data_IF_832089317245
#
_entry.id   IF_832089317245
#
_cell.length_a   1.000
_cell.length_b   1.000
_cell.length_c   1.000
_cell.angle_alpha   90.00
_cell.angle_beta   90.00
_cell.angle_gamma   90.00
#
_symmetry.space_group_name_H-M   'P 1'
#
loop_
_entity.id
_entity.type
_entity.pdbx_description
1 polymer ?
#
# COMPACT_ATOMS: atom_id res chain seq x y z
N UNK A 1 -21.58 -1.40 -29.21
CA UNK A 1 -22.67 -0.98 -28.77
C UNK A 1 -21.40 -0.26 -27.13
N UNK A 2 -20.64 -0.87 -27.03
CA UNK A 2 -19.21 -0.26 -26.19
C UNK A 2 -18.47 0.66 -26.54
N UNK A 3 -17.76 0.60 -27.49
CA UNK A 3 -17.01 2.71 -28.16
C UNK A 3 -17.92 3.49 -27.69
N UNK A 4 -19.33 3.75 -28.46
CA UNK A 4 -20.03 4.81 -28.54
C UNK A 4 -20.02 5.53 -27.07
N UNK A 5 -19.70 4.23 -25.90
CA UNK A 5 -19.91 4.55 -24.49
C UNK A 5 -18.85 5.77 -24.03
N UNK A 6 -17.53 5.38 -24.48
CA UNK A 6 -16.29 5.90 -24.48
C UNK A 6 -16.33 7.02 -25.13
N UNK A 7 -16.48 7.31 -26.48
CA UNK A 7 -16.55 8.70 -26.92
C UNK A 7 -17.15 9.80 -26.47
N UNK A 8 -18.63 9.69 -25.85
CA UNK A 8 -18.85 10.45 -25.25
C UNK A 8 -18.79 11.11 -23.73
N UNK A 9 -18.23 10.43 -22.95
CA UNK A 9 -17.22 10.32 -21.66
C UNK A 9 -15.96 11.32 -21.94
N UNK A 10 -15.67 11.30 -23.17
CA UNK A 10 -13.72 12.08 -23.55
C UNK A 10 -13.96 13.86 -23.16
N UNK A 11 -15.15 13.78 -23.75
CA UNK A 11 -16.24 15.65 -24.37
C UNK A 11 -16.05 16.40 -22.95
N UNK A 12 -16.24 15.35 -21.74
CA UNK A 12 -16.72 15.76 -20.59
C UNK A 12 -15.91 16.41 -20.11
N UNK A 13 -14.36 16.30 -20.11
CA UNK A 13 -12.97 15.91 -19.28
C UNK A 13 -11.97 16.82 -20.10
N UNK A 14 -12.97 17.35 -21.42
CA UNK A 14 -11.29 18.82 -22.00
C UNK A 14 -11.53 19.64 -21.17
N UNK A 15 -10.38 20.70 -21.48
CA UNK A 15 -10.38 21.84 -20.84
C UNK A 15 -11.05 22.60 -22.16
N UNK A 16 -11.54 24.16 -21.56
CA UNK A 16 -12.84 24.65 -22.48
C UNK A 16 -11.39 25.77 -23.35
N UNK A 17 -10.71 25.83 -22.67
CA UNK A 17 -9.36 27.27 -22.49
C UNK A 17 -8.33 25.97 -23.52
N UNK A 18 -7.95 25.28 -23.80
CA UNK A 18 -6.61 24.30 -24.39
C UNK A 18 -7.24 23.07 -25.57
N UNK A 19 -8.65 23.04 -25.41
CA UNK A 19 -9.52 22.11 -25.70
C UNK A 19 -8.43 20.60 -25.97
N UNK A 20 -7.77 20.60 -25.11
CA UNK A 20 -7.11 19.47 -24.33
C UNK A 20 -7.90 18.46 -23.54
N UNK A 21 -7.40 17.48 -22.39
CA UNK A 21 -8.02 16.78 -21.70
C UNK A 21 -6.98 17.51 -20.99
N UNK A 22 -7.80 17.53 -19.28
CA UNK A 22 -7.54 18.16 -18.50
C UNK A 22 -6.19 18.10 -17.95
N UNK A 23 -5.15 18.88 -17.67
CA UNK A 23 -4.06 18.69 -16.81
C UNK A 23 -3.59 19.49 -15.82
N UNK A 24 -3.78 18.82 -14.63
CA UNK A 24 -4.24 19.05 -13.07
C UNK A 24 -5.23 20.41 -13.04
N UNK A 25 -6.28 19.67 -13.25
CA UNK A 25 -7.72 19.99 -13.31
C UNK A 25 -7.94 21.20 -11.91
N UNK A 26 -8.52 22.08 -12.33
CA UNK A 26 -8.76 22.93 -11.05
C UNK A 26 -10.85 22.85 -11.73
N UNK A 27 -11.45 23.22 -10.41
CA UNK A 27 -12.80 23.62 -10.50
C UNK A 27 -12.58 24.86 -9.67
N UNK A 28 -13.74 25.75 -10.81
CA UNK A 28 -13.55 27.38 -9.79
C UNK A 28 -15.26 27.40 -9.06
N UNK A 29 -15.27 28.54 -8.64
CA UNK A 29 -15.99 28.10 -7.81
C UNK A 29 -17.67 28.27 -8.79
N UNK A 30 -17.89 28.45 -9.70
CA UNK A 30 -18.99 28.44 -10.50
C UNK A 30 -19.18 26.79 -10.99
N UNK A 31 -18.52 25.71 -10.77
CA UNK A 31 -18.41 24.51 -11.25
C UNK A 31 -17.94 24.07 -11.90
N UNK A 32 -17.41 25.31 -12.93
CA UNK A 32 -16.24 25.03 -14.07
C UNK A 32 -15.27 24.18 -13.83
N UNK A 33 -14.22 23.71 -15.01
CA UNK A 33 -13.02 22.85 -14.66
C UNK A 33 -12.26 23.29 -15.90
N UNK A 34 -10.90 23.38 -15.28
CA UNK A 34 -10.21 24.00 -16.40
C UNK A 34 -8.80 23.22 -16.10
N UNK A 35 -7.36 23.39 -16.87
CA UNK A 35 -6.17 23.03 -16.59
C UNK A 35 -5.95 24.23 -15.74
N UNK A 36 -4.92 23.86 -14.78
CA UNK A 36 -4.94 24.87 -13.65
C UNK A 36 -4.05 26.07 -14.51
N UNK A 37 -3.19 25.75 -15.38
CA UNK A 37 -2.50 26.92 -16.24
C UNK A 37 -3.27 27.54 -16.64
N UNK A 38 -4.23 27.08 -17.82
CA UNK A 38 -5.08 27.80 -18.43
C UNK A 38 -5.90 28.63 -17.72
N UNK A 39 -6.46 28.12 -16.13
CA UNK A 39 -7.06 29.48 -16.07
C UNK A 39 -6.40 30.46 -15.03
N UNK A 40 -5.23 29.90 -15.02
CA UNK A 40 -3.86 31.23 -14.02
C UNK A 40 -3.58 32.15 -15.64
N UNK A 41 -3.73 31.97 -16.15
CA UNK A 41 -2.95 32.62 -17.47
C UNK A 41 -4.52 33.58 -18.04
N UNK A 42 -5.28 33.36 -18.22
CA UNK A 42 -6.53 33.89 -18.37
C UNK A 42 -6.72 35.08 -17.21
N UNK A 43 -6.54 34.69 -15.84
CA UNK A 43 -6.77 35.62 -14.87
C UNK A 43 -5.65 36.17 -14.42
N UNK A 44 -4.43 35.94 -15.36
CA UNK A 44 -3.10 37.07 -15.29
C UNK A 44 -3.08 37.86 -15.77
N UNK A 45 -3.80 37.66 -17.17
CA UNK A 45 -3.95 38.80 -18.28
C UNK A 45 -5.20 39.91 -17.65
N UNK A 46 -6.10 39.93 -16.85
CA UNK A 46 -7.12 40.36 -15.98
C UNK A 46 -6.54 40.90 -14.74
N UNK A 47 -5.44 40.67 -14.62
CA UNK A 47 -5.51 40.84 -13.16
C UNK A 47 -5.15 42.42 -12.39
N UNK A 48 -5.01 43.65 -13.66
CA UNK A 48 -5.05 44.81 -13.44
C UNK A 48 -6.51 45.13 -13.24
N UNK A 49 -7.69 44.70 -13.41
CA UNK A 49 -9.16 45.33 -13.40
C UNK A 49 -10.06 44.28 -12.24
N UNK A 50 -8.86 43.12 -11.75
CA UNK A 50 -9.54 43.22 -10.28
C UNK A 50 -10.94 42.53 -10.01
N UNK A 51 -11.08 42.24 -11.54
CA UNK A 51 -12.10 41.29 -11.54
C UNK A 51 -12.16 39.95 -12.95
N UNK A 52 -12.24 39.02 -11.75
CA UNK A 52 -11.59 37.17 -12.75
C UNK A 52 -13.02 36.93 -12.82
N UNK A 53 -12.84 36.40 -14.49
CA UNK A 53 -13.99 35.93 -15.58
C UNK A 53 -13.92 34.22 -15.64
N UNK A 54 -14.90 34.01 -15.16
CA UNK A 54 -15.19 32.32 -15.64
C UNK A 54 -14.94 32.18 -17.39
N UNK A 55 -14.40 31.75 -18.37
CA UNK A 55 -14.03 31.36 -19.80
C UNK A 55 -15.74 31.26 -19.92
N UNK A 56 -16.10 30.20 -19.76
CA UNK A 56 -17.70 29.40 -19.74
C UNK A 56 -18.43 30.14 -19.36
N UNK A 57 -19.09 30.52 -18.21
CA UNK A 57 -20.34 30.87 -17.98
C UNK A 57 -20.48 32.76 -17.72
N UNK A 58 -18.74 33.27 -17.83
CA UNK A 58 -18.53 34.27 -17.94
C UNK A 58 -18.95 35.32 -16.22
N UNK A 59 -19.33 34.17 -15.44
CA UNK A 59 -19.55 34.38 -14.10
C UNK A 59 -18.53 35.22 -13.53
N UNK A 60 -18.17 36.21 -12.95
CA UNK A 60 -17.34 37.40 -11.78
C UNK A 60 -16.89 36.91 -10.89
N UNK A 61 -15.90 37.03 -10.52
CA UNK A 61 -14.99 36.83 -8.99
C UNK A 61 -14.03 38.33 -8.36
N UNK A 62 -14.42 38.35 -7.37
CA UNK A 62 -13.74 39.73 -6.82
C UNK A 62 -14.03 39.51 -5.00
N UNK A 63 -12.54 38.56 -4.94
CA UNK A 63 -11.18 38.32 -4.61
C UNK A 63 -10.89 37.46 -5.65
N UNK A 64 -9.90 37.21 -6.40
CA UNK A 64 -9.19 36.24 -6.79
C UNK A 64 -10.08 34.92 -6.34
N UNK A 65 -10.36 33.92 -7.04
CA UNK A 65 -10.46 32.58 -6.40
C UNK A 65 -9.18 31.98 -6.35
N UNK A 66 -8.84 31.18 -4.93
CA UNK A 66 -7.97 30.19 -4.50
C UNK A 66 -7.81 29.12 -5.83
N UNK A 67 -6.63 29.32 -6.79
CA UNK A 67 -6.93 27.50 -7.38
C UNK A 67 -6.25 26.18 -6.60
N UNK A 68 -7.52 25.17 -5.96
CA UNK A 68 -6.58 24.02 -5.45
C UNK A 68 -7.05 23.10 -6.91
N UNK A 69 -5.97 21.89 -7.05
CA UNK A 69 -6.16 20.84 -7.65
C UNK A 69 -7.54 19.74 -7.25
N UNK A 70 -8.18 19.79 -8.13
CA UNK A 70 -9.25 18.65 -8.05
C UNK A 70 -8.90 17.21 -8.19
N UNK A 71 -8.83 16.39 -7.06
CA UNK A 71 -8.12 15.13 -7.15
C UNK A 71 -9.06 14.37 -7.56
N UNK A 72 -10.77 14.72 -7.36
CA UNK A 72 -11.86 13.48 -8.08
C UNK A 72 -11.63 13.36 -9.36
N UNK A 73 -11.01 14.78 -9.62
CA UNK A 73 -11.86 14.86 -11.43
C UNK A 73 -10.29 14.78 -11.95
N UNK A 74 -9.37 14.89 -11.44
CA UNK A 74 -7.56 14.41 -11.94
C UNK A 74 -7.59 12.56 -11.54
N UNK A 75 -8.20 12.02 -10.59
CA UNK A 75 -8.28 10.55 -10.64
C UNK A 75 -9.28 9.65 -12.09
N UNK A 76 -10.22 10.75 -12.12
CA UNK A 76 -11.14 10.11 -13.56
C UNK A 76 -10.52 10.52 -14.70
N UNK A 77 -9.55 11.25 -15.04
CA UNK A 77 -9.06 11.86 -16.16
C UNK A 77 -7.85 10.77 -16.22
N UNK A 78 -7.22 10.22 -14.95
CA UNK A 78 -6.34 9.20 -14.75
C UNK A 78 -6.79 8.06 -15.30
N UNK A 79 -7.80 7.62 -14.69
CA UNK A 79 -8.64 6.69 -15.10
C UNK A 79 -9.05 6.02 -16.72
N UNK A 80 -9.57 7.38 -17.28
CA UNK A 80 -9.86 7.38 -18.90
C UNK A 80 -8.41 6.98 -19.53
N UNK A 81 -7.23 7.67 -19.28
CA UNK A 81 -6.30 7.64 -19.82
C UNK A 81 -6.01 6.36 -20.23
N UNK A 82 -6.00 5.93 -18.30
CA UNK A 82 -5.23 4.51 -18.32
C UNK A 82 -6.11 2.79 -18.84
N UNK A 83 -7.36 3.52 -19.12
CA UNK A 83 -8.33 2.26 -19.62
C UNK A 83 -8.28 2.97 -21.50
N UNK A 84 -7.88 4.08 -22.23
CA UNK A 84 -7.24 4.35 -22.88
C UNK A 84 -6.14 3.24 -23.61
N UNK A 85 -4.99 3.41 -22.46
CA UNK A 85 -4.07 2.41 -22.95
C UNK A 85 -4.07 0.97 -23.15
N UNK A 86 -5.51 0.73 -22.19
CA UNK A 86 -5.54 -0.86 -22.28
C UNK A 86 -6.62 -1.27 -23.13
N UNK A 87 -7.38 -0.59 -23.79
CA UNK A 87 -8.39 -0.62 -24.73
C UNK A 87 -7.42 -0.80 -26.19
N UNK A 88 -6.98 0.65 -26.37
CA UNK A 88 -6.39 0.68 -27.72
C UNK A 88 -5.24 -0.47 -27.90
N UNK A 89 -6.02 -1.93 -28.22
CA UNK A 89 -4.77 -2.64 -29.22
C UNK A 89 -4.47 -1.82 -30.47
N UNK A 90 -3.20 -1.85 -30.96
CA UNK A 90 -2.82 -0.68 -31.53
C UNK A 90 -3.53 -0.14 -33.08
N UNK A 91 -4.41 1.01 -32.70
CA UNK A 91 -4.81 2.14 -33.93
C UNK A 91 -3.76 3.27 -33.66
N UNK A 92 -2.36 2.65 -33.86
CA UNK A 92 -1.62 3.99 -34.35
C UNK A 92 -2.09 4.13 -35.86
N UNK A 93 -2.72 5.16 -35.80
CA UNK A 93 -2.40 5.77 -37.31
C UNK A 93 -0.34 5.83 -37.13
N UNK A 94 -0.22 4.89 -37.82
CA UNK A 94 1.45 4.71 -37.98
C UNK A 94 1.49 5.69 -39.29
N UNK A 95 1.76 7.23 -38.92
CA UNK A 95 3.20 7.62 -38.93
C UNK A 95 3.81 6.69 -38.91
N UNK A 96 4.39 5.39 -40.31
CA UNK A 96 5.42 5.11 -39.76
C UNK A 96 6.64 5.79 -39.84
N UNK A 97 7.57 5.54 -38.27
CA UNK A 97 9.01 6.11 -38.69
C UNK A 97 9.83 4.85 -38.83
N UNK A 98 9.40 5.16 -40.64
CA UNK A 98 10.12 4.54 -41.72
C UNK A 98 9.64 5.14 -43.16
N UNK A 99 8.85 5.72 -43.26
CA UNK A 99 8.33 6.61 -44.12
C UNK A 99 9.35 7.51 -45.02
N UNK A 100 10.13 7.01 -45.77
CA UNK A 100 11.50 6.79 -46.82
C UNK A 100 10.83 8.02 -48.01
N UNK A 101 11.56 9.27 -48.22
CA UNK A 101 10.81 10.09 -49.11
C UNK A 101 11.34 9.74 -50.41
N UNK A 102 10.79 10.27 -51.42
CA UNK A 102 11.83 9.60 -52.79
C UNK A 102 12.66 11.18 -52.86
N UNK A 103 13.53 10.47 -53.27
CA UNK A 103 14.55 11.49 -53.50
C UNK A 103 14.49 12.38 -55.13
N UNK A 104 13.83 11.93 -56.03
CA UNK A 104 14.13 12.71 -57.30
C UNK A 104 12.67 13.34 -57.66
N UNK A 105 11.28 13.24 -56.78
CA UNK A 105 10.28 13.96 -56.26
C UNK A 105 10.63 15.87 -56.37
N UNK A 106 9.90 16.66 -57.13
CA UNK A 106 9.91 17.93 -57.43
C UNK A 106 8.90 18.48 -56.69
N UNK A 107 9.10 18.95 -55.41
CA UNK A 107 7.97 19.42 -54.63
C UNK A 107 7.23 18.35 -53.44
N UNK A 108 6.15 18.52 -53.53
CA UNK A 108 5.24 17.59 -52.49
C UNK A 108 5.98 16.10 -52.86
N UNK A 109 7.19 15.84 -51.78
CA UNK A 109 7.84 14.24 -51.92
C UNK A 109 7.33 13.47 -51.49
N UNK A 110 6.59 11.92 -52.91
CA UNK A 110 5.90 10.96 -52.73
C UNK A 110 6.79 9.80 -51.76
N UNK A 111 5.96 8.59 -50.87
CA UNK A 111 6.92 7.49 -50.50
C UNK A 111 7.48 7.03 -51.23
N UNK A 112 8.70 6.70 -50.62
CA UNK A 112 9.75 5.80 -51.73
C UNK A 112 9.17 4.40 -51.34
N UNK A 113 9.34 3.37 -52.82
CA UNK A 113 9.02 1.71 -52.38
C UNK A 113 10.25 1.33 -52.98
N UNK A 114 11.07 1.79 -53.41
CA UNK A 114 12.52 1.32 -53.19
C UNK A 114 13.81 1.96 -53.13
N UNK A 115 14.85 1.76 -52.97
CA UNK A 115 16.14 2.37 -52.83
C UNK A 115 16.40 1.25 -53.91
N UNK A 116 17.77 2.67 -54.67
CA UNK A 116 19.00 2.07 -55.42
C UNK A 116 20.08 2.01 -54.91
N UNK A 117 20.90 1.09 -54.98
CA UNK A 117 22.04 0.86 -53.89
C UNK A 117 23.39 1.70 -55.28
N UNK A 118 23.23 1.59 -56.36
CA UNK A 118 24.08 2.21 -56.99
C UNK A 118 23.79 3.61 -57.55
N UNK A 119 22.91 4.29 -57.39
CA UNK A 119 22.24 5.50 -57.55
C UNK A 119 22.18 6.51 -55.74
N UNK A 120 22.05 5.48 -55.21
CA UNK A 120 22.19 5.38 -53.26
C UNK A 120 21.02 6.81 -52.94
N UNK A 121 19.64 6.39 -53.69
CA UNK A 121 18.48 7.10 -54.09
C UNK A 121 16.82 6.04 -53.63
N UNK A 122 16.29 7.00 -53.11
CA UNK A 122 15.12 6.10 -53.00
C UNK A 122 13.73 6.79 -53.86
N UNK A 123 13.13 5.92 -54.55
CA UNK A 123 12.42 6.38 -55.59
C UNK A 123 10.57 5.48 -55.08
N UNK A 124 9.94 6.45 -55.02
CA UNK A 124 8.11 6.63 -55.66
C UNK A 124 8.24 5.50 -56.48
N UNK A 125 7.03 4.93 -56.51
CA UNK A 125 6.90 3.86 -57.82
C UNK A 125 6.98 4.20 -59.31
N UNK A 126 6.46 5.99 -59.35
CA UNK A 126 6.62 6.44 -60.51
C UNK A 126 7.80 6.53 -61.23
N UNK A 127 8.97 7.30 -60.10
CA UNK A 127 10.41 7.25 -60.59
C UNK A 127 11.12 6.06 -60.52
N UNK A 128 10.58 5.32 -60.01
CA UNK A 128 11.44 4.05 -59.71
C UNK A 128 10.99 2.89 -61.54
N UNK A 129 9.74 3.30 -61.71
CA UNK A 129 9.50 2.87 -63.26
C UNK A 129 10.25 3.77 -64.51
N UNK A 130 10.61 5.28 -64.38
CA UNK A 130 11.43 5.84 -64.85
C UNK A 130 12.69 5.40 -65.02
N UNK A 131 13.56 5.18 -63.40
CA UNK A 131 14.45 4.44 -63.08
C UNK A 131 14.80 2.81 -64.12
N UNK A 132 13.61 1.99 -63.85
CA UNK A 132 14.22 0.96 -64.26
C UNK A 132 13.95 0.94 -65.88
N UNK A 133 13.07 2.13 -66.33
CA UNK A 133 13.10 2.17 -67.61
C UNK A 133 14.36 2.90 -68.68
N UNK A 134 15.30 3.80 -68.06
CA UNK A 134 16.51 4.01 -68.04
C UNK A 134 17.80 3.50 -68.35
N UNK A 135 17.47 2.40 -66.76
CA UNK A 135 18.47 1.43 -66.72
C UNK A 135 18.28 -0.46 -67.27
N UNK A 136 17.26 0.18 -68.30
CA UNK A 136 16.84 -1.33 -68.60
C UNK A 136 18.14 -2.65 -69.56
N UNK A 137 19.38 -2.08 -69.78
CA UNK A 137 20.44 -2.12 -70.33
C UNK A 137 21.53 -2.87 -69.13
N UNK A 138 21.51 -1.83 -67.57
CA UNK A 138 22.50 -2.29 -67.07
C UNK A 138 21.62 -2.06 -66.03
N UNK A 139 21.31 -3.49 -64.66
CA UNK A 139 20.43 -3.68 -64.39
C UNK A 139 21.19 -3.11 -62.40
N UNK A 140 20.13 -2.06 -61.96
CA UNK A 140 20.95 -1.79 -60.98
C UNK A 140 20.21 -2.36 -59.72
N UNK A 141 20.88 -2.50 -58.68
CA UNK A 141 20.23 -3.59 -57.28
C UNK A 141 19.33 -2.80 -56.63
N UNK A 142 18.22 -2.53 -56.89
CA UNK A 142 16.76 -2.09 -56.12
C UNK A 142 16.86 -3.59 -54.45
N UNK A 143 16.34 -2.71 -53.51
CA UNK A 143 16.06 -3.28 -51.92
C UNK A 143 14.83 -2.13 -51.60
N UNK A 144 14.17 -2.58 -51.05
CA UNK A 144 13.08 -2.44 -49.99
C UNK A 144 13.22 -0.78 -49.76
N UNK A 145 12.27 0.29 -49.62
CA UNK A 145 12.95 1.83 -49.34
C UNK A 145 13.85 1.78 -47.78
N UNK A 146 14.77 2.40 -47.70
CA UNK A 146 14.93 2.33 -46.23
C UNK A 146 15.74 3.69 -45.84
N UNK A 147 15.71 4.17 -44.93
CA UNK A 147 16.29 5.76 -44.71
C UNK A 147 17.55 5.25 -44.05
N UNK A 148 17.88 4.35 -43.89
CA UNK A 148 19.20 3.81 -43.37
C UNK A 148 20.22 3.17 -44.42
N UNK A 149 19.97 3.87 -45.47
CA UNK A 149 20.70 3.46 -46.67
C UNK A 149 22.33 3.81 -47.04
N UNK A 150 22.51 5.20 -46.18
CA UNK A 150 23.79 5.01 -46.28
C UNK A 150 24.23 4.32 -45.16
N UNK A 151 24.22 3.72 -44.31
CA UNK A 151 24.81 3.15 -43.07
C UNK A 151 24.67 1.68 -43.77
N UNK A 152 24.57 1.30 -44.87
CA UNK A 152 24.65 0.07 -45.60
C UNK A 152 25.68 -0.14 -46.93
N UNK A 153 26.28 1.37 -46.94
CA UNK A 153 27.50 1.53 -47.52
C UNK A 153 28.63 2.09 -46.92
N UNK A 154 29.64 1.24 -47.50
CA UNK A 154 31.02 1.41 -46.80
C UNK A 154 31.82 2.96 -47.17
N UNK A 155 32.30 3.61 -45.90
CA UNK A 155 32.44 4.99 -46.26
C UNK A 155 34.07 4.98 -47.14
N UNK A 156 34.63 3.96 -47.12
CA UNK A 156 35.76 4.27 -47.76
C UNK A 156 35.84 4.07 -49.10
N UNK A 157 35.21 3.07 -49.28
CA UNK A 157 34.90 2.25 -50.79
C UNK A 157 33.71 2.49 -52.10
N UNK A 158 32.77 3.05 -51.23
CA UNK A 158 31.62 3.42 -51.54
C UNK A 158 30.80 1.99 -52.23
N UNK A 159 31.32 0.99 -51.50
CA UNK A 159 30.41 -0.56 -51.62
C UNK A 159 29.70 -0.93 -50.14
N UNK A 160 28.41 -2.04 -50.57
CA UNK A 160 28.02 -2.46 -49.51
C UNK A 160 28.83 -3.36 -49.00
N UNK A 161 28.04 -2.78 -47.78
CA UNK A 161 28.56 -3.74 -46.91
C UNK A 161 27.92 -4.92 -46.58
N UNK A 162 28.76 -6.46 -47.51
CA UNK A 162 28.90 -7.53 -47.47
C UNK A 162 28.90 -8.50 -46.59
N UNK A 163 29.89 -8.00 -46.09
CA UNK A 163 30.59 -8.97 -44.84
C UNK A 163 30.82 -8.42 -43.64
N UNK A 164 31.00 -9.33 -42.53
CA UNK A 164 31.18 -9.16 -41.01
C UNK A 164 32.67 -9.37 -40.49
N UNK A 165 32.95 -8.39 -40.11
CA UNK A 165 34.61 -9.09 -39.43
C UNK A 165 34.19 -9.36 -37.87
N UNK A 166 34.08 -10.49 -37.55
CA UNK A 166 34.17 -10.81 -35.88
C UNK A 166 35.32 -10.43 -35.48
N UNK A 167 36.38 -10.68 -35.51
CA UNK A 167 37.64 -10.12 -35.07
C UNK A 167 37.27 -7.94 -34.15
N UNK A 168 36.84 -7.48 -35.51
CA UNK A 168 36.55 -6.35 -35.23
C UNK A 168 35.53 -5.70 -34.80
N UNK A 169 34.11 -6.72 -35.18
CA UNK A 169 32.67 -6.69 -35.00
C UNK A 169 32.10 -5.55 -35.19
N UNK A 170 32.50 -5.65 -36.84
CA UNK A 170 31.78 -5.09 -37.47
C UNK A 170 31.88 -4.97 -39.23
N UNK A 171 30.52 -4.78 -39.76
CA UNK A 171 30.53 -4.98 -41.55
C UNK A 171 31.18 -3.95 -42.34
N UNK A 172 31.70 -4.88 -42.99
CA UNK A 172 32.64 -4.46 -44.24
C UNK A 172 32.19 -4.91 -45.63
N UNK A 173 32.83 -3.73 -46.74
CA UNK A 173 32.57 -4.29 -47.74
C UNK A 173 33.79 -5.30 -48.34
N UNK A 174 33.90 -5.84 -49.69
CA UNK A 174 34.65 -7.03 -50.54
C UNK A 174 35.87 -6.18 -50.21
N UNK A 175 36.51 -5.02 -50.56
CA UNK A 175 37.69 -4.59 -50.76
C UNK A 175 37.98 -3.79 -49.77
N UNK A 176 37.40 -3.83 -48.40
CA UNK A 176 38.02 -3.50 -47.05
C UNK A 176 38.59 -4.96 -46.80
N UNK A 177 37.81 -6.02 -46.87
CA UNK A 177 38.16 -7.81 -47.11
C UNK A 177 39.55 -8.24 -47.05
N UNK A 178 40.26 -7.21 -48.54
CA UNK A 178 40.59 -8.17 -49.41
C UNK A 178 42.24 -7.03 -49.05
N UNK A 179 42.07 -5.87 -48.10
CA UNK A 179 43.17 -4.83 -47.85
C UNK A 179 43.30 -4.90 -46.46
N UNK A 180 43.03 -4.53 -45.59
CA UNK A 180 42.64 -4.46 -44.28
C UNK A 180 42.36 -5.16 -43.39
N UNK A 181 41.36 -6.14 -43.45
CA UNK A 181 40.68 -7.53 -43.07
C UNK A 181 41.36 -8.82 -43.01
N UNK A 182 42.42 -8.87 -44.45
CA UNK A 182 42.91 -9.82 -44.90
C UNK A 182 43.10 -11.22 -43.98
N UNK A 183 43.98 -11.03 -42.99
CA UNK A 183 44.09 -11.93 -41.67
C UNK A 183 42.79 -11.95 -40.81
N UNK A 184 41.34 -11.36 -40.90
CA UNK A 184 40.83 -11.36 -40.15
C UNK A 184 39.73 -12.12 -40.00
N UNK A 185 39.19 -12.77 -38.79
CA UNK A 185 38.14 -13.73 -38.93
C UNK A 185 36.60 -12.82 -39.57
N UNK A 186 36.74 -13.36 -40.85
CA UNK A 186 35.54 -12.97 -41.72
C UNK A 186 33.99 -13.73 -42.11
N UNK A 187 33.04 -13.21 -42.09
CA UNK A 187 32.01 -14.13 -42.89
C UNK A 187 31.14 -13.52 -43.28
N UNK A 188 30.09 -13.63 -44.56
CA UNK A 188 29.23 -13.11 -45.23
C UNK A 188 28.21 -12.33 -43.97
N UNK A 189 27.82 -11.02 -43.83
CA UNK A 189 26.68 -10.38 -43.09
C UNK A 189 25.52 -11.44 -42.90
N UNK A 190 25.12 -12.18 -44.07
CA UNK A 190 24.02 -12.89 -44.22
C UNK A 190 24.19 -13.90 -42.56
N UNK A 191 25.52 -14.57 -43.32
CA UNK A 191 25.47 -15.82 -42.06
C UNK A 191 25.63 -15.85 -40.43
N UNK A 192 26.25 -14.37 -40.16
CA UNK A 192 26.72 -13.94 -38.93
C UNK A 192 25.25 -13.74 -38.84
N UNK A 193 23.98 -13.01 -39.69
CA UNK A 193 23.12 -12.48 -38.74
C UNK A 193 22.16 -13.69 -38.65
N UNK A 194 22.20 -14.86 -39.27
CA UNK A 194 21.84 -15.96 -38.87
C UNK A 194 22.22 -16.26 -37.79
N UNK A 195 23.31 -16.57 -37.71
CA UNK A 195 23.56 -17.27 -35.75
C UNK A 195 23.82 -16.55 -35.34
N UNK A 196 24.08 -14.98 -35.04
CA UNK A 196 23.29 -14.00 -34.30
C UNK A 196 21.70 -13.82 -33.68
N UNK A 197 21.09 -14.20 -34.83
CA UNK A 197 19.41 -14.34 -34.91
C UNK A 197 19.15 -15.54 -33.81
N UNK A 198 19.54 -16.82 -34.41
CA UNK A 198 19.49 -17.85 -33.44
C UNK A 198 20.12 -17.77 -31.72
N UNK A 199 21.08 -17.04 -31.33
CA UNK A 199 21.43 -16.72 -30.06
C UNK A 199 20.16 -15.77 -29.60
N UNK A 200 19.70 -15.05 -29.81
CA UNK A 200 18.38 -14.01 -29.68
C UNK A 200 17.97 -14.93 -29.43
N UNK A 201 17.05 -15.63 -30.69
CA UNK A 201 15.99 -16.50 -30.19
C UNK A 201 15.86 -17.97 -29.04
N UNK A 202 16.89 -18.08 -28.98
CA UNK A 202 17.45 -19.01 -27.68
C UNK A 202 17.27 -17.92 -26.40
N UNK A 203 17.92 -16.81 -26.19
CA UNK A 203 18.37 -16.29 -25.24
C UNK A 203 16.62 -15.78 -25.07
N UNK A 204 16.07 -15.11 -26.19
CA UNK A 204 14.49 -14.34 -25.96
C UNK A 204 13.65 -16.10 -24.93
N UNK A 205 13.61 -16.76 -25.83
CA UNK A 205 13.16 -18.10 -25.46
C UNK A 205 13.84 -18.37 -23.80
N UNK A 206 14.79 -18.17 -22.59
CA UNK A 206 15.05 -18.58 -21.66
C UNK A 206 14.70 -17.40 -20.75
N UNK A 207 14.84 -16.39 -21.09
CA UNK A 207 14.74 -15.26 -20.48
C UNK A 207 12.74 -14.90 -20.54
N UNK A 208 11.77 -15.44 -21.62
CA UNK A 208 10.47 -16.29 -21.09
C UNK A 208 10.47 -16.98 -20.17
N UNK A 209 10.65 -18.21 -20.24
CA UNK A 209 11.00 -19.71 -18.92
C UNK A 209 11.16 -19.02 -17.41
N UNK A 210 11.87 -17.99 -17.40
CA UNK A 210 12.52 -16.95 -16.14
C UNK A 210 11.62 -16.46 -15.88
N UNK A 211 10.57 -15.48 -16.70
CA UNK A 211 9.66 -14.89 -16.39
C UNK A 211 8.69 -15.48 -15.84
N UNK A 212 7.81 -16.57 -16.64
CA UNK A 212 7.12 -17.20 -15.97
C UNK A 212 7.45 -17.90 -14.60
N UNK A 213 8.55 -18.49 -14.51
CA UNK A 213 8.61 -19.19 -13.42
C UNK A 213 8.78 -18.39 -12.42
N UNK A 214 9.02 -16.94 -12.41
CA UNK A 214 9.16 -15.47 -11.32
C UNK A 214 7.84 -15.18 -11.38
N UNK A 215 6.97 -15.03 -12.16
CA UNK A 215 5.49 -15.37 -12.30
C UNK A 215 4.73 -16.10 -11.49
N UNK A 216 5.16 -17.44 -11.39
CA UNK A 216 4.53 -18.24 -9.99
C UNK A 216 5.02 -18.52 -8.83
N UNK A 217 6.52 -17.87 -8.70
CA UNK A 217 6.39 -17.60 -7.39
C UNK A 217 5.98 -16.47 -6.46
N UNK A 218 5.91 -15.31 -7.45
CA UNK A 218 5.46 -14.33 -7.18
C UNK A 218 3.77 -14.74 -6.39
N UNK A 219 3.36 -15.24 -7.57
CA UNK A 219 1.95 -15.46 -7.14
C UNK A 219 1.89 -16.55 -5.80
N UNK A 220 2.60 -17.44 -5.49
CA UNK A 220 2.49 -18.23 -4.42
C UNK A 220 3.18 -17.76 -3.02
N UNK A 221 3.62 -16.56 -3.60
CA UNK A 221 4.61 -15.74 -2.45
C UNK A 221 3.19 -14.75 -1.79
N UNK A 222 2.66 -14.20 -2.76
CA UNK A 222 0.99 -13.42 -2.16
C UNK A 222 0.37 -14.07 -1.99
N UNK A 223 -0.07 -15.29 -2.15
CA UNK A 223 -1.15 -16.08 -1.41
C UNK A 223 -0.40 -16.75 -0.17
N UNK A 224 1.02 -17.18 -0.09
CA UNK A 224 1.19 -17.07 1.61
C UNK A 224 1.45 -15.63 2.25
N UNK A 225 1.99 -14.81 1.80
CA UNK A 225 1.87 -13.79 2.33
C UNK A 225 0.03 -13.21 3.08
N UNK A 226 -1.01 -13.44 2.23
CA UNK A 226 -2.02 -13.90 2.79
C UNK A 226 -2.54 -14.10 3.61
N UNK A 227 -2.14 -15.95 3.58
CA UNK A 227 -2.57 -16.55 4.57
C UNK A 227 -2.04 -16.01 5.62
N UNK A 228 -0.68 -16.04 6.07
CA UNK A 228 0.60 -15.75 7.37
C UNK A 228 -1.02 -14.18 7.64
N UNK A 229 -1.39 -13.65 7.28
CA UNK A 229 -1.76 -12.19 7.95
C UNK A 229 -3.30 -12.60 8.50
N UNK A 230 -3.99 -13.67 7.20
CA UNK A 230 -5.21 -14.03 7.95
C UNK A 230 -4.96 -15.17 9.34
N UNK A 231 -4.14 -15.87 9.27
CA UNK A 231 -3.21 -16.63 10.35
C UNK A 231 -3.09 -15.61 11.24
N UNK A 232 -2.44 -14.99 11.52
CA UNK A 232 -2.28 -13.92 12.44
C UNK A 232 -3.55 -13.51 12.96
N UNK A 233 -4.41 -12.72 12.34
CA UNK A 233 -5.45 -11.83 12.57
C UNK A 233 -6.69 -12.86 13.75
N UNK A 234 -6.73 -14.18 12.98
CA UNK A 234 -7.61 -15.08 13.67
C UNK A 234 -6.55 -15.81 15.41
N UNK A 235 -5.32 -15.37 15.10
CA UNK A 235 -4.99 -15.48 16.32
C UNK A 235 -5.14 -14.29 17.33
N UNK A 236 -5.43 -13.46 17.12
CA UNK A 236 -5.62 -12.28 17.56
C UNK A 236 -7.21 -12.77 18.16
N UNK A 237 -8.06 -12.53 17.53
CA UNK A 237 -9.37 -12.71 17.86
C UNK A 237 -9.44 -14.28 18.78
N UNK A 238 -9.01 -15.10 18.48
CA UNK A 238 -9.17 -16.62 19.44
C UNK A 238 -8.12 -16.22 20.78
N UNK A 239 -7.54 -15.29 21.00
CA UNK A 239 -6.45 -15.08 22.40
C UNK A 239 -7.68 -13.83 22.71
N UNK A 240 -8.28 -12.67 22.46
CA UNK A 240 -9.30 -11.94 22.90
C UNK A 240 -10.36 -12.49 23.44
N UNK A 241 -11.00 -13.74 22.41
CA UNK A 241 -12.09 -14.68 22.68
C UNK A 241 -11.28 -15.37 24.17
N UNK A 242 -10.52 -15.65 24.63
CA UNK A 242 -10.29 -16.61 25.42
C UNK A 242 -9.25 -15.59 26.34
N UNK A 243 -9.37 -14.19 26.74
CA UNK A 243 -9.35 -13.56 27.84
C UNK A 243 -10.33 -12.96 28.08
N UNK A 244 -11.40 -13.14 26.96
CA UNK A 244 -12.63 -12.42 27.56
C UNK A 244 -13.46 -13.74 28.55
N UNK A 245 -13.30 -14.92 28.10
CA UNK A 245 -14.04 -16.06 29.02
C UNK A 245 -13.15 -16.15 30.17
N UNK A 246 -11.95 -15.65 30.46
CA UNK A 246 -11.05 -15.35 31.64
C UNK A 246 -11.79 -14.11 32.61
N UNK A 247 -12.23 -13.46 32.09
CA UNK A 247 -12.55 -12.44 32.65
C UNK A 247 -13.68 -12.49 33.38
N UNK A 248 -14.79 -13.29 32.42
CA UNK A 248 -16.21 -13.37 33.10
C UNK A 248 -15.85 -14.30 33.91
N UNK A 249 -14.94 -15.28 34.03
CA UNK A 249 -14.79 -16.28 35.37
C UNK A 249 -14.18 -15.58 36.86
N UNK A 250 -13.37 -14.58 36.58
CA UNK A 250 -12.90 -13.75 37.14
C UNK A 250 -14.01 -12.70 38.03
N UNK A 251 -14.99 -11.99 36.85
CA UNK A 251 -15.87 -11.51 37.49
C UNK A 251 -16.91 -12.78 38.64
N UNK A 252 -17.09 -13.61 37.91
CA UNK A 252 -18.12 -14.76 38.65
C UNK A 252 -17.87 -14.73 39.84
N UNK A 253 -16.30 -15.35 40.21
CA UNK A 253 -15.86 -15.45 41.42
C UNK A 253 -15.94 -14.43 42.29
N UNK A 254 -15.80 -12.97 41.64
CA UNK A 254 -15.99 -11.59 42.40
C UNK A 254 -17.85 -11.82 42.87
N UNK A 255 -18.00 -12.07 42.17
CA UNK A 255 -19.70 -11.94 42.71
C UNK A 255 -20.19 -12.65 43.62
N UNK A 256 -19.64 -14.46 43.86
CA UNK A 256 -19.26 -15.16 44.57
C UNK A 256 -18.92 -14.88 46.29
N UNK A 257 -17.81 -14.40 46.29
CA UNK A 257 -17.03 -13.80 47.17
C UNK A 257 -17.74 -12.65 48.09
N UNK A 258 -18.38 -11.84 47.15
CA UNK A 258 -19.43 -10.60 47.73
C UNK A 258 -20.71 -11.16 48.11
N UNK A 259 -21.18 -12.41 47.39
CA UNK A 259 -22.72 -12.95 48.15
C UNK A 259 -22.52 -13.61 49.35
N UNK A 260 -21.15 -14.16 49.82
CA UNK A 260 -20.65 -15.05 50.79
C UNK A 260 -20.36 -14.03 51.63
N UNK A 261 -20.11 -13.12 51.47
CA UNK A 261 -19.77 -11.90 52.53
C UNK A 261 -21.16 -11.27 53.17
N UNK A 262 -22.15 -11.17 52.08
CA UNK A 262 -23.29 -10.64 52.56
C UNK A 262 -24.01 -11.16 53.13
N UNK A 263 -24.00 -12.65 53.13
CA UNK A 263 -24.77 -13.71 53.82
C UNK A 263 -24.58 -14.13 55.07
N UNK A 264 -23.45 -13.88 55.89
CA UNK A 264 -22.55 -13.77 56.72
C UNK A 264 -23.05 -12.51 57.16
N UNK A 265 -22.78 -11.25 57.12
CA UNK A 265 -23.30 -10.19 57.48
C UNK A 265 -24.86 -10.22 57.62
N UNK A 266 -25.54 -10.69 57.47
CA UNK A 266 -27.10 -10.54 57.53
C UNK A 266 -27.02 -12.16 58.29
N UNK A 267 -26.25 -12.72 58.41
CA UNK A 267 -26.68 -14.16 59.32
C UNK A 267 -25.84 -13.32 61.04
N UNK A 268 -24.76 -12.34 60.62
CA UNK A 268 -24.46 -12.30 62.19
C UNK A 268 -25.34 -11.24 62.36
N UNK A 269 -25.71 -10.27 61.99
CA UNK A 269 -26.69 -8.74 62.24
C UNK A 269 -27.73 -9.69 62.52
N UNK A 270 -28.59 -10.36 62.24
CA UNK A 270 -29.81 -11.01 62.27
C UNK A 270 -29.95 -11.73 63.99
N UNK A 271 -28.79 -12.18 64.10
CA UNK A 271 -28.75 -12.94 65.75
C UNK A 271 -28.09 -11.87 66.41
N UNK A 272 -27.69 -11.05 66.54
CA UNK A 272 -27.47 -9.74 67.39
C UNK A 272 -28.86 -8.90 67.72
N UNK A 273 -29.48 -8.48 66.38
CA UNK A 273 -30.60 -8.33 66.70
C UNK A 273 -31.99 -8.84 67.47
N UNK A 274 -32.04 -10.35 67.81
CA UNK A 274 -32.35 -11.21 67.96
C UNK A 274 -32.07 -10.45 69.46
N UNK A 275 -30.80 -10.80 69.82
CA UNK A 275 -30.03 -10.40 71.24
C UNK A 275 -30.27 -9.29 71.75
N UNK A 276 -30.74 -8.13 71.29
CA UNK A 276 -31.06 -6.95 71.57
C UNK A 276 -32.41 -7.23 71.97
N UNK A 277 -33.33 -7.67 70.92
CA UNK A 277 -35.16 -7.55 71.72
C UNK A 277 -34.97 -8.00 73.08
N UNK A 278 -34.11 -9.17 72.91
CA UNK A 278 -34.13 -9.93 74.23
C UNK A 278 -33.71 -9.25 75.45
N UNK A 279 -32.59 -8.47 75.24
CA UNK A 279 -31.97 -7.68 76.56
C UNK A 279 -32.86 -6.59 76.63
N UNK A 280 -33.58 -5.69 75.40
CA UNK A 280 -34.74 -4.66 75.70
C UNK A 280 -35.69 -5.45 76.73
N UNK A 281 -36.52 -6.59 76.39
CA UNK A 281 -37.10 -7.05 77.57
C UNK A 281 -36.95 -6.95 78.61
N UNK A 282 -35.98 -8.16 79.33
CA UNK A 282 -35.46 -8.22 79.94
C UNK A 282 -34.81 -6.61 80.69
N UNK A 283 -34.40 -5.48 80.35
CA UNK A 283 -34.05 -4.11 80.58
C UNK A 283 -35.63 -3.67 81.39
N UNK A 284 -36.14 -3.77 80.55
CA UNK A 284 -38.45 -3.85 80.79
C UNK A 284 -38.49 -4.27 81.99
N UNK A 285 -38.79 -5.42 81.90
CA UNK A 285 -39.02 -5.92 83.32
C UNK A 285 -38.07 -5.94 84.52
N UNK A 286 -36.83 -5.91 84.34
CA UNK A 286 -35.88 -5.22 85.33
C UNK A 286 -36.77 -3.77 85.38
N UNK A 287 -36.59 -2.83 84.65
CA UNK A 287 -37.35 -1.17 85.06
C UNK A 287 -38.51 -1.74 85.56
N UNK A 288 -39.68 -2.73 85.17
CA UNK A 288 -40.97 -2.17 86.01
C UNK A 288 -40.74 -2.82 87.88
N UNK A 289 -39.84 -4.20 87.52
CA UNK A 289 -39.63 -4.12 89.34
C UNK A 289 -38.84 -3.58 90.10
N UNK A 290 -37.91 -2.75 89.75
CA UNK A 290 -37.86 -1.41 90.45
C UNK A 290 -38.19 -0.81 90.42
N UNK A 291 -39.29 -0.18 90.00
CA UNK A 291 -40.42 0.91 90.03
C UNK A 291 -41.49 0.22 91.33
N UNK A 292 -41.78 -1.10 90.96
CA UNK A 292 -42.58 -1.60 91.91
C UNK A 292 -41.96 -1.65 93.61
N UNK A 293 -40.52 -2.02 93.34
CA UNK A 293 -40.48 -1.45 94.84
C UNK A 293 -39.87 -0.29 95.13
N UNK A 294 -39.61 0.64 94.75
CA UNK A 294 -39.49 1.64 94.72
C UNK A 294 -41.01 2.34 95.57
N UNK A 295 -42.27 2.17 95.13
CA UNK A 295 -42.90 2.35 95.40
C UNK A 295 -43.79 1.55 97.03
N UNK A 296 -43.37 0.32 96.85
CA UNK A 296 -43.30 -0.34 97.82
C UNK A 296 -42.89 0.23 98.67
N UNK A 297 -41.35 0.62 98.48
CA UNK A 297 -40.58 1.07 100.00
C UNK A 297 -41.13 2.55 100.58
N UNK A 298 -42.11 3.88 99.85
CA UNK A 298 -42.44 4.64 100.31
C UNK A 298 -43.62 4.61 100.98
N UNK A 299 -44.23 3.17 100.71
CA UNK A 299 -46.03 2.96 101.40
C UNK A 299 -45.53 3.14 102.97
N UNK A 300 -46.73 4.17 103.71
CA UNK A 300 -46.41 4.30 104.93
C UNK A 300 -47.21 3.04 105.88
N UNK A 301 -48.17 1.96 105.19
CA UNK A 301 -48.84 1.09 105.82
C UNK A 301 -47.70 -0.61 105.98
N UNK A 302 -47.24 -0.30 107.21
CA UNK A 302 -46.71 -1.46 107.78
C UNK A 302 -47.10 -2.92 107.14
N UNK A 303 -48.27 -3.27 107.12
CA UNK A 303 -49.21 -4.26 106.78
C UNK A 303 -49.14 -4.55 105.46
N UNK A 304 -49.32 -3.42 104.70
CA UNK A 304 -49.51 -3.77 103.38
C UNK A 304 -48.20 -3.94 102.83
N UNK A 305 -46.66 -3.38 103.29
CA UNK A 305 -45.36 -3.51 103.03
C UNK A 305 -45.32 -5.09 102.80
N UNK A 306 -45.38 -5.62 104.46
CA UNK A 306 -45.06 -6.84 104.30
C UNK A 306 -45.81 -7.94 103.99
N UNK A 307 -46.77 -7.97 103.52
CA UNK A 307 -47.84 -8.58 102.50
C UNK A 307 -47.46 -8.29 101.15
N UNK A 308 -47.35 -7.26 100.78
CA UNK A 308 -46.42 -7.19 99.37
C UNK A 308 -45.39 -7.92 99.45
N UNK A 309 -44.01 -7.36 99.93
CA UNK A 309 -42.99 -8.41 100.33
C UNK A 309 -43.17 -9.67 100.02
N UNK A 310 -43.83 -10.28 100.74
CA UNK A 310 -44.14 -11.95 100.47
C UNK A 310 -44.18 -12.65 99.27
N UNK A 311 -44.70 -11.30 98.26
CA UNK A 311 -45.16 -11.88 97.20
C UNK A 311 -44.18 -11.23 95.72
N UNK A 312 -43.04 -10.92 96.31
CA UNK A 312 -42.11 -10.00 95.24
C UNK A 312 -41.22 -11.45 95.01
N UNK A 313 -40.71 -11.79 93.73
CA UNK A 313 -39.62 -13.52 93.63
C UNK A 313 -38.56 -12.28 93.33
N UNK A 314 -37.55 -12.04 93.85
CA UNK A 314 -35.89 -11.92 93.77
C UNK A 314 -35.24 -13.02 92.72
N UNK A 315 -35.35 -12.59 90.98
CA UNK A 315 -34.38 -13.44 90.60
C UNK A 315 -33.24 -13.11 90.02
N UNK A 316 -32.52 -13.10 90.65
CA UNK A 316 -31.13 -12.35 90.08
C UNK A 316 -30.38 -13.35 88.80
N UNK A 317 -30.84 -12.78 87.42
CA UNK A 317 -29.95 -13.83 86.42
C UNK A 317 -29.15 -12.48 86.06
N UNK A 318 -27.70 -13.49 86.28
CA UNK A 318 -26.71 -12.75 85.67
C UNK A 318 -26.53 -13.96 84.59
N UNK A 319 -27.11 -13.38 83.46
CA UNK A 319 -26.68 -14.79 82.37
C UNK A 319 -25.92 -13.89 81.53
N UNK A 320 -24.65 -13.65 81.27
CA UNK A 320 -23.48 -12.91 80.94
C UNK A 320 -23.58 -13.10 79.02
N UNK A 321 -24.04 -12.23 78.29
CA UNK A 321 -24.13 -11.82 77.27
C UNK A 321 -22.63 -11.71 76.19
N UNK A 322 -22.14 -13.24 75.44
CA UNK A 322 -20.59 -13.02 75.13
C UNK A 322 -21.03 -12.28 73.96
N UNK A 323 -20.67 -10.88 73.31
CA UNK A 323 -20.90 -10.60 71.90
C UNK A 323 -19.18 -10.84 71.53
N UNK A 324 -19.24 -11.48 70.48
CA UNK A 324 -18.37 -12.07 69.38
C UNK A 324 -17.70 -11.11 68.20
N UNK A 325 -17.06 -10.72 68.23
CA UNK A 325 -17.06 -9.81 67.11
C UNK A 325 -16.54 -10.44 65.76
N UNK A 326 -17.40 -10.58 64.93
CA UNK A 326 -16.86 -11.21 63.52
C UNK A 326 -16.22 -9.90 62.95
N UNK A 327 -14.62 -10.24 62.89
CA UNK A 327 -14.64 -9.24 61.27
C UNK A 327 -13.60 -10.25 59.83
N UNK A 328 -14.36 -9.48 58.88
CA UNK A 328 -14.13 -10.36 57.80
C UNK A 328 -12.38 -10.08 57.58
N UNK A 329 -11.15 -9.63 57.99
CA UNK A 329 -9.91 -9.11 57.37
C UNK A 329 -9.42 -10.63 57.25
N UNK A 330 -9.32 -11.57 57.57
CA UNK A 330 -9.15 -13.46 56.87
C UNK A 330 -10.03 -13.45 55.11
N UNK A 331 -10.84 -12.92 54.96
CA UNK A 331 -11.46 -12.81 53.34
C UNK A 331 -10.73 -12.08 52.56
N UNK A 332 -10.57 -10.70 53.52
CA UNK A 332 -9.72 -10.13 52.32
C UNK A 332 -8.42 -9.89 52.28
N UNK A 333 -7.78 -10.97 53.29
CA UNK A 333 -6.45 -11.69 53.19
C UNK A 333 -6.77 -12.91 52.31
N UNK A 334 -7.65 -13.63 52.36
CA UNK A 334 -7.41 -14.45 51.31
C UNK A 334 -7.60 -14.03 50.06
N UNK A 335 -8.71 -13.08 49.55
CA UNK A 335 -8.63 -11.95 48.42
C UNK A 335 -7.01 -11.01 47.91
N UNK A 336 -6.75 -11.09 48.70
CA UNK A 336 -5.28 -10.69 48.30
C UNK A 336 -4.34 -11.54 48.41
N UNK A 337 -3.92 -12.84 48.50
CA UNK A 337 -3.84 -13.78 47.81
C UNK A 337 -3.57 -14.44 46.98
N UNK A 338 -5.11 -14.67 46.50
CA UNK A 338 -5.43 -14.75 45.37
C UNK A 338 -5.32 -13.87 44.25
N UNK A 339 -5.10 -12.70 44.56
CA UNK A 339 -4.83 -11.52 43.58
C UNK A 339 -3.00 -11.92 43.15
N UNK A 340 -2.49 -11.78 43.97
CA UNK A 340 -0.91 -12.14 44.48
C UNK A 340 -0.65 -13.57 42.85
N UNK A 341 -1.20 -14.28 43.56
CA UNK A 341 -1.03 -15.80 42.69
C UNK A 341 -1.33 -15.49 41.07
N UNK A 342 -2.54 -14.83 40.71
CA UNK A 342 -3.24 -14.78 39.60
C UNK A 342 -2.28 -13.44 39.19
N UNK A 343 -1.44 -12.78 39.74
CA UNK A 343 -0.32 -11.53 38.97
C UNK A 343 0.86 -12.58 38.36
N UNK A 344 1.32 -13.40 39.12
CA UNK A 344 2.32 -13.49 39.31
C UNK A 344 2.62 -15.14 38.17
N UNK A 345 1.14 -15.64 38.04
CA UNK A 345 1.09 -16.44 36.89
C UNK A 345 0.67 -15.92 35.65
N UNK A 346 0.21 -14.30 35.85
CA UNK A 346 -0.15 -13.98 34.17
C UNK A 346 1.21 -13.07 33.82
N UNK A 347 1.97 -12.82 34.93
CA UNK A 347 3.84 -12.66 34.11
C UNK A 347 4.15 -13.52 33.64
N UNK A 348 4.56 -14.96 34.64
CA UNK A 348 5.30 -16.16 33.65
C UNK A 348 4.58 -16.57 32.61
N UNK A 349 3.18 -16.60 32.18
CA UNK A 349 2.82 -16.97 31.09
C UNK A 349 2.73 -16.17 29.89
N UNK A 350 2.43 -15.14 30.46
CA UNK A 350 3.06 -13.81 29.48
C UNK A 350 4.53 -13.75 28.56
N UNK A 351 5.50 -13.87 29.60
CA UNK A 351 6.54 -14.35 29.09
C UNK A 351 6.66 -15.79 28.25
N UNK A 352 6.32 -16.71 28.74
CA UNK A 352 6.40 -17.63 27.63
C UNK A 352 5.27 -17.52 26.33
N UNK A 353 3.94 -16.63 26.48
CA UNK A 353 3.80 -16.50 24.92
C UNK A 353 4.31 -16.25 24.49
N UNK A 354 5.23 -14.72 24.62
CA UNK A 354 6.20 -13.71 24.12
C UNK A 354 7.36 -14.62 23.32
N UNK A 355 8.21 -15.67 24.33
CA UNK A 355 8.71 -16.65 23.61
C UNK A 355 8.37 -17.41 22.54
N UNK A 356 7.06 -18.03 22.52
CA UNK A 356 6.06 -18.68 21.70
C UNK A 356 6.36 -18.03 20.23
N UNK A 357 5.34 -16.78 20.09
CA UNK A 357 5.46 -16.16 19.12
C UNK A 357 6.71 -15.45 18.66
N UNK A 358 7.68 -15.02 19.34
CA UNK A 358 9.33 -15.25 18.55
C UNK A 358 9.62 -16.34 17.53
N UNK A 359 9.57 -17.59 18.17
CA UNK A 359 9.73 -18.55 17.13
C UNK A 359 9.59 -18.43 16.00
N UNK A 360 7.79 -18.39 15.99
CA UNK A 360 7.33 -18.08 14.38
C UNK A 360 7.64 -17.30 13.42
N UNK A 361 8.33 -16.24 13.90
CA UNK A 361 9.08 -14.99 13.25
C UNK A 361 10.50 -15.65 12.65
N UNK A 362 10.93 -16.33 13.47
CA UNK A 362 12.15 -16.91 12.82
C UNK A 362 12.57 -17.93 12.39
N UNK A 363 11.88 -18.99 11.92
CA UNK A 363 12.23 -20.25 11.32
C UNK A 363 11.30 -20.19 9.99
N UNK A 364 10.23 -19.48 9.97
CA UNK A 364 9.75 -19.42 8.31
C UNK A 364 10.01 -18.38 7.52
N UNK A 365 11.04 -17.67 7.87
CA UNK A 365 10.92 -15.64 7.23
C UNK A 365 12.62 -15.90 6.22
N UNK A 366 13.29 -16.96 6.20
CA UNK A 366 14.83 -17.03 6.19
C UNK A 366 15.24 -18.57 4.54
N UNK A 367 14.47 -19.65 4.82
CA UNK A 367 15.11 -21.24 4.44
C UNK A 367 14.47 -21.45 3.35
N UNK A 368 13.36 -21.03 2.76
CA UNK A 368 12.82 -22.18 1.88
C UNK A 368 12.33 -21.26 0.32
N UNK A 369 12.54 -20.21 0.15
CA UNK A 369 12.20 -19.33 -1.15
C UNK A 369 13.68 -19.55 -1.82
N UNK A 370 14.88 -18.95 -0.90
CA UNK A 370 16.49 -19.09 -2.05
C UNK A 370 17.02 -19.74 -2.20
N UNK A 371 16.97 -21.05 -1.49
CA UNK A 371 17.73 -22.18 -1.70
C UNK A 371 18.10 -23.32 -2.53
N UNK A 372 16.39 -22.63 -3.55
CA UNK A 372 16.19 -23.97 -4.41
C UNK A 372 16.09 -23.64 -6.03
N UNK A 373 16.99 -22.48 -6.13
CA UNK A 373 16.90 -21.84 -7.05
C UNK A 373 18.64 -21.36 -7.29
N UNK A 374 19.62 -22.33 -7.29
CA UNK A 374 20.74 -22.50 -7.76
C UNK A 374 20.75 -22.32 -9.57
N UNK A 375 20.97 -21.08 -9.62
CA UNK A 375 21.13 -20.57 -10.85
C UNK A 375 22.27 -21.24 -11.03
N UNK A 376 22.69 -22.06 -12.20
CA UNK A 376 24.40 -22.63 -12.56
C UNK A 376 24.95 -21.35 -13.80
N UNK A 377 26.06 -21.38 -12.77
CA UNK A 377 26.77 -20.36 -12.91
C UNK A 377 28.05 -21.17 -14.12
N UNK A 378 27.08 -21.10 -15.87
CA UNK A 378 28.31 -21.23 -16.79
C UNK A 378 27.37 -20.42 -18.01
N UNK A 379 28.27 -19.03 -18.06
CA UNK A 379 28.00 -18.51 -19.57
C UNK A 379 28.46 -16.93 -19.17
N UNK A 380 30.07 -16.93 -19.68
CA UNK A 380 30.83 -15.12 -18.98
C UNK A 380 29.99 -14.24 -20.41
N UNK A 381 29.20 -14.88 -21.47
CA UNK A 381 28.19 -14.00 -21.98
C UNK A 381 26.99 -13.41 -21.89
N UNK A 382 26.67 -13.94 -20.80
CA UNK A 382 25.24 -13.98 -20.38
C UNK A 382 25.84 -12.39 -19.29
N UNK A 383 26.60 -12.68 -18.09
CA UNK A 383 27.00 -11.53 -17.23
C UNK A 383 27.71 -9.86 -18.05
N UNK A 384 28.11 -10.35 -19.08
CA UNK A 384 28.62 -9.32 -20.03
C UNK A 384 27.29 -8.74 -20.61
N UNK A 385 26.85 -9.14 -21.37
CA UNK A 385 25.22 -8.83 -21.77
C UNK A 385 24.40 -8.24 -20.84
N UNK A 386 24.23 -8.64 -19.70
CA UNK A 386 23.17 -7.76 -18.63
C UNK A 386 23.92 -7.19 -17.99
N UNK A 387 25.05 -6.95 -18.41
CA UNK A 387 26.44 -5.42 -17.32
C UNK A 387 26.09 -4.24 -18.57
N UNK A 388 25.84 -5.11 -20.02
CA UNK A 388 25.55 -3.70 -20.28
C UNK A 388 24.48 -3.47 -21.02
N UNK A 389 22.94 -4.34 -20.23
CA UNK A 389 21.67 -3.80 -20.14
C UNK A 389 21.84 -3.35 -18.97
N UNK A 390 22.06 -3.86 -18.05
CA UNK A 390 21.89 -2.70 -17.03
C UNK A 390 22.78 -1.42 -16.92
N UNK A 391 24.14 -1.46 -17.15
CA UNK A 391 24.74 0.15 -17.54
C UNK A 391 23.66 1.16 -18.79
N UNK A 392 23.21 0.42 -19.83
CA UNK A 392 21.64 1.12 -20.35
C UNK A 392 20.84 1.74 -19.22
N UNK A 393 20.74 0.91 -18.49
CA UNK A 393 19.26 1.06 -18.01
C UNK A 393 19.94 1.90 -16.58
N UNK A 394 20.86 2.29 -15.83
CA UNK A 394 21.34 3.02 -14.85
C UNK A 394 21.62 4.70 -15.76
N UNK A 395 22.46 4.47 -17.13
CA UNK A 395 22.61 5.81 -18.11
C UNK A 395 21.18 6.37 -18.08
N UNK A 396 19.83 5.81 -17.84
CA UNK A 396 18.78 6.26 -18.70
C UNK A 396 17.90 6.78 -16.66
N UNK A 397 18.30 6.08 -16.21
CA UNK A 397 18.16 6.40 -14.33
C UNK A 397 18.98 7.63 -14.16
N UNK A 398 19.89 7.83 -14.57
CA UNK A 398 21.13 9.21 -14.03
C UNK A 398 20.69 10.59 -14.86
N UNK A 399 19.73 9.93 -16.17
CA UNK A 399 19.00 11.32 -16.56
C UNK A 399 17.70 11.45 -15.96
N UNK A 400 17.19 10.57 -15.43
CA UNK A 400 15.53 10.66 -14.63
C UNK A 400 15.64 11.08 -13.13
N UNK A 401 17.11 10.96 -12.51
CA UNK A 401 17.63 11.28 -11.14
C UNK A 401 18.27 12.93 -11.05
N UNK A 402 18.91 12.81 -12.08
CA UNK A 402 19.60 14.68 -12.71
C UNK A 402 18.17 15.04 -12.67
N UNK A 403 17.20 15.09 -13.31
CA UNK A 403 15.67 15.84 -13.88
C UNK A 403 14.88 15.73 -12.28
N UNK A 404 15.28 14.69 -11.60
CA UNK A 404 14.71 14.82 -10.11
C UNK A 404 15.18 15.86 -9.15
N UNK A 405 16.63 15.68 -9.22
CA UNK A 405 17.79 16.68 -8.08
C UNK A 405 17.59 17.65 -8.53
N UNK A 406 17.57 18.00 -10.45
CA UNK A 406 17.51 19.78 -10.20
C UNK A 406 16.04 20.12 -9.71
N UNK A 407 14.90 19.30 -9.76
CA UNK A 407 13.43 19.58 -9.06
C UNK A 407 13.75 19.50 -7.70
N UNK A 408 14.63 19.39 -7.01
CA UNK A 408 14.77 19.24 -5.84
C UNK A 408 15.40 20.77 -4.88
N UNK A 409 16.41 20.60 -5.98
CA UNK A 409 17.35 22.17 -5.67
C UNK A 409 16.81 23.26 -5.69
N UNK A 410 15.61 23.27 -6.90
CA UNK A 410 15.36 24.94 -7.19
C UNK A 410 14.03 25.32 -5.93
N UNK A 411 13.83 24.18 -5.33
CA UNK A 411 12.92 24.48 -4.52
C UNK A 411 13.42 24.26 -2.66
N UNK A 412 14.91 23.90 -2.61
CA UNK A 412 15.37 24.43 -1.66
C UNK A 412 15.69 25.96 -1.95
N UNK A 413 16.24 26.37 -2.66
CA UNK A 413 16.30 27.84 -2.86
C UNK A 413 15.37 29.37 -2.73
N UNK A 414 14.09 28.60 -2.40
CA UNK A 414 13.27 29.32 -2.02
C UNK A 414 12.51 29.40 -0.62
N UNK A 415 13.23 28.81 -0.03
CA UNK A 415 12.69 29.06 1.67
C UNK A 415 13.74 29.33 2.47
N UNK A 416 14.97 30.20 1.67
CA UNK A 416 15.72 31.10 2.91
C UNK A 416 15.52 33.01 2.39
N UNK A 417 14.12 33.11 1.80
CA UNK A 417 14.43 34.62 2.27
C UNK A 417 12.86 34.99 2.91
N UNK A 418 12.37 35.11 4.13
CA UNK A 418 11.56 35.87 4.83
C UNK A 418 11.88 35.60 6.15
N UNK A 419 12.14 36.89 6.89
CA UNK A 419 12.57 37.13 8.10
C UNK A 419 11.03 37.56 8.89
#
# INVERSE_FOLDING_TARGET
>A
MAEASISCAEDQFCCPVCLDLLKVPVTIPCGHSYCMSCISDVWDQEDQKGIYRCPLCKQTFSPRPVLGKNVVIAEMVEKLTKTRLQAAGPAVHHTESGDVQCDSCTGIKQKAVKSCLECQSSYCQNHLEQHENLFRSKKHNLMDATGRLQEMICSQHDKMLEMYCRTDQRCICMMCLVDEHKSHDTVSAVAERKEKQRYFEDTQRNIQKIIQQKEKVFQELREAVKSHKRSAQTAVEDSERIFTELIRSIEKCRSEVKQLIRHQERAAVSKAEELLEQLELELDDLRWRDAELKQLSETKDHVHFLKSLSSVSFSESTDGFTVTNHSFDDVVKSVSQLRDKLQQFSIDEAENISKRGKFLFSEKSSLNIYKKNNFSSDDSLWTQLLYELHLRRLGSRRSERNLQMSFVQTNLQSKTCFR
#
